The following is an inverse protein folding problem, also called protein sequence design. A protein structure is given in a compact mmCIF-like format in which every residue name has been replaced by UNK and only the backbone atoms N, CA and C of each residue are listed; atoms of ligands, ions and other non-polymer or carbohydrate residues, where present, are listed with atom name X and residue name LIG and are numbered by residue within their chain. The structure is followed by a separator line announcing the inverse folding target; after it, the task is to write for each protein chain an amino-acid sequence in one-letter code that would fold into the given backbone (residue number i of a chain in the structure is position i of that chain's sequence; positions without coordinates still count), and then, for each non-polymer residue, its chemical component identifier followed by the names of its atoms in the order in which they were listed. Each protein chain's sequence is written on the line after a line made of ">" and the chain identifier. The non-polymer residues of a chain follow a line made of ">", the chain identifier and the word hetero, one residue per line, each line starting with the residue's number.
data_IF_544175701420
#
_entry.id   IF_544175701420
#
_cell.length_a   1.000
_cell.length_b   1.000
_cell.length_c   1.000
_cell.angle_alpha   90.00
_cell.angle_beta   90.00
_cell.angle_gamma   90.00
#
_symmetry.space_group_name_H-M   'P 1'
#
loop_
_entity.id
_entity.type
_entity.pdbx_description
1 polymer ?
#
# COMPACT_ATOMS: atom_id res chain seq x y z
N UNK A 1 6.52 -22.11 -6.35
CA UNK A 1 7.17 -21.56 -5.36
C UNK A 1 8.46 -22.68 -4.95
N UNK A 2 8.93 -23.84 -4.90
CA UNK A 2 9.89 -24.52 -4.19
C UNK A 2 11.00 -24.42 -5.68
N UNK A 3 10.41 -24.52 -6.76
CA UNK A 3 11.31 -24.86 -8.30
C UNK A 3 11.48 -23.08 -8.20
N UNK A 4 10.97 -21.95 -7.63
CA UNK A 4 11.30 -20.76 -8.01
C UNK A 4 11.94 -20.23 -6.73
N UNK A 5 11.99 -20.65 -5.48
CA UNK A 5 12.76 -20.85 -4.57
C UNK A 5 14.10 -19.54 -4.81
N UNK A 6 15.56 -20.28 -5.88
CA UNK A 6 16.49 -19.77 -6.24
C UNK A 6 16.29 -17.85 -6.30
N UNK A 7 15.18 -17.49 -6.84
CA UNK A 7 14.46 -16.20 -7.24
C UNK A 7 13.87 -15.54 -6.12
N UNK A 8 13.43 -15.66 -5.36
CA UNK A 8 12.87 -15.35 -4.06
C UNK A 8 13.44 -15.19 -2.85
N UNK A 9 13.40 -14.00 -1.79
CA UNK A 9 13.72 -14.26 -0.61
C UNK A 9 13.12 -14.48 0.49
N UNK A 10 12.62 -15.28 1.08
CA UNK A 10 12.04 -16.12 1.92
C UNK A 10 12.56 -15.94 3.09
N UNK A 11 13.66 -15.13 3.25
CA UNK A 11 14.38 -15.44 5.03
C UNK A 11 13.29 -14.73 5.98
N UNK A 12 12.11 -14.78 5.79
CA UNK A 12 11.36 -13.84 6.92
C UNK A 12 10.24 -14.79 7.12
N UNK A 13 10.08 -15.95 7.08
CA UNK A 13 9.40 -17.33 7.24
C UNK A 13 9.77 -17.67 8.39
N UNK A 14 8.58 -17.79 9.04
CA UNK A 14 8.70 -18.81 10.38
C UNK A 14 9.71 -19.72 9.68
N UNK A 15 10.46 -20.42 10.55
CA UNK A 15 11.39 -21.66 10.97
C UNK A 15 10.87 -22.77 10.75
N UNK A 16 9.72 -22.88 10.86
CA UNK A 16 9.03 -24.05 10.91
C UNK A 16 8.18 -24.70 9.08
N UNK A 17 8.28 -23.63 8.61
CA UNK A 17 7.60 -23.56 7.72
C UNK A 17 8.80 -24.14 6.55
N UNK A 18 7.99 -25.21 5.48
CA UNK A 18 9.52 -25.83 4.09
C UNK A 18 9.83 -24.97 3.78
N UNK A 19 9.51 -23.73 3.12
CA UNK A 19 9.67 -22.69 2.22
C UNK A 19 11.33 -21.58 2.95
N UNK A 20 11.44 -21.42 4.31
CA UNK A 20 12.03 -21.02 4.76
C UNK A 20 13.13 -21.00 4.53
N UNK A 21 14.01 -20.19 3.52
CA UNK A 21 15.11 -20.29 3.26
C UNK A 21 16.17 -18.96 3.52
N UNK A 22 17.22 -18.72 4.04
CA UNK A 22 17.86 -17.72 4.45
C UNK A 22 19.16 -17.10 3.31
N UNK A 23 19.37 -18.51 2.30
CA UNK A 23 20.27 -18.39 1.30
C UNK A 23 19.91 -16.74 0.28
N UNK A 24 18.88 -16.58 0.04
CA UNK A 24 18.66 -15.43 -0.36
C UNK A 24 18.59 -13.90 0.53
N UNK A 25 18.66 -14.18 1.14
CA UNK A 25 18.35 -12.90 2.88
C UNK A 25 19.33 -11.05 2.08
N UNK A 26 18.75 -10.68 1.56
CA UNK A 26 18.92 -9.67 1.80
C UNK A 26 19.93 -9.26 0.17
N UNK A 27 20.06 -10.26 -0.66
CA UNK A 27 20.66 -10.44 -2.21
C UNK A 27 20.10 -9.29 -2.79
N UNK A 28 20.85 -8.87 -4.25
CA UNK A 28 20.52 -7.82 -4.89
C UNK A 28 19.86 -7.91 -6.41
N UNK A 29 18.99 -8.13 -6.28
CA UNK A 29 17.75 -8.56 -7.58
C UNK A 29 17.53 -9.56 -7.24
N UNK A 30 17.20 -10.14 -6.42
CA UNK A 30 16.19 -11.44 -6.02
C UNK A 30 14.45 -10.87 -5.15
N UNK A 31 13.73 -10.89 -5.51
CA UNK A 31 12.24 -10.30 -4.81
C UNK A 31 12.37 -11.04 -4.13
N UNK A 32 12.00 -10.31 -2.90
CA UNK A 32 11.14 -10.46 -1.42
C UNK A 32 9.78 -10.26 -1.51
N UNK A 33 9.45 -11.38 -0.55
CA UNK A 33 8.17 -11.38 -0.55
C UNK A 33 7.98 -10.50 0.64
N UNK A 34 7.10 -9.68 0.51
CA UNK A 34 6.65 -8.86 0.97
C UNK A 34 5.30 -9.07 2.24
N UNK A 35 4.84 -9.69 2.13
CA UNK A 35 3.85 -10.67 2.83
C UNK A 35 3.69 -11.50 3.78
N UNK A 36 5.08 -11.90 3.91
CA UNK A 36 5.95 -12.80 4.56
C UNK A 36 5.34 -14.16 5.36
N UNK A 37 4.40 -13.74 5.90
CA UNK A 37 3.57 -14.29 7.08
C UNK A 37 2.20 -13.92 7.09
N UNK A 38 1.78 -12.45 6.42
CA UNK A 38 0.46 -12.34 6.67
C UNK A 38 -0.67 -12.18 5.87
N UNK A 39 -1.35 -13.46 5.85
CA UNK A 39 -2.49 -13.40 4.81
C UNK A 39 -2.85 -12.02 4.49
N UNK A 40 -2.92 -11.69 3.16
CA UNK A 40 -4.02 -10.81 2.85
C UNK A 40 -5.48 -11.42 2.62
N UNK A 41 -6.16 -10.25 3.66
CA UNK A 41 -7.50 -10.78 3.51
C UNK A 41 -8.74 -10.24 2.02
N UNK A 42 -7.84 -9.35 2.02
CA UNK A 42 -8.77 -8.26 1.20
C UNK A 42 -7.65 -7.15 -0.28
N UNK A 43 -7.64 -6.96 -1.25
CA UNK A 43 -7.10 -6.13 -2.10
C UNK A 43 -8.16 -4.96 -3.13
N UNK A 44 -8.29 -4.04 -2.55
CA UNK A 44 -8.78 -3.12 -3.62
C UNK A 44 -7.85 -2.48 -3.92
N UNK A 45 -7.99 -2.04 -5.47
CA UNK A 45 -7.66 -1.34 -6.66
C UNK A 45 -8.12 -0.19 -7.19
N UNK A 46 -7.75 0.69 -7.21
CA UNK A 46 -8.80 1.73 -8.28
C UNK A 46 -8.07 2.50 -9.21
N UNK A 47 -7.01 3.08 -9.04
CA UNK A 47 -6.30 3.40 -10.34
C UNK A 47 -4.37 3.31 -9.82
N UNK A 48 -3.82 3.46 -10.53
CA UNK A 48 -2.04 3.47 -10.70
C UNK A 48 -1.76 3.88 -9.56
N UNK A 49 -0.88 3.45 -8.63
CA UNK A 49 -0.70 4.12 -7.10
C UNK A 49 -1.79 4.41 -6.26
N UNK A 50 -2.72 3.74 -6.77
CA UNK A 50 -4.42 4.32 -5.54
C UNK A 50 -5.03 3.15 -5.20
N UNK A 51 -4.53 2.18 -3.96
CA UNK A 51 -4.71 1.18 -3.60
C UNK A 51 -4.57 0.82 -2.18
N UNK A 52 -6.04 -0.10 -1.61
CA UNK A 52 -5.85 -0.52 -0.02
C UNK A 52 -5.39 -2.11 -0.62
N UNK A 53 -4.80 -2.71 0.84
CA UNK A 53 -4.22 -4.07 1.47
C UNK A 53 -4.76 -4.17 2.45
N UNK A 54 -5.57 -4.83 2.72
CA UNK A 54 -5.95 -5.47 4.24
C UNK A 54 -5.21 -6.88 4.60
N UNK A 55 -4.68 -6.92 5.51
CA UNK A 55 -4.16 -8.30 6.39
C UNK A 55 -4.51 -8.56 7.52
N UNK A 56 -4.26 -9.60 8.11
CA UNK A 56 -5.25 -9.86 9.31
C UNK A 56 -4.89 -9.08 10.15
N UNK A 57 -3.52 -8.57 10.59
CA UNK A 57 -3.02 -7.39 11.11
C UNK A 57 -2.76 -6.10 11.12
N UNK A 58 -2.91 -5.71 9.42
CA UNK A 58 -2.46 -4.13 8.91
C UNK A 58 -3.27 -4.13 7.73
N UNK A 59 -3.60 -2.67 7.78
CA UNK A 59 -3.97 -2.17 6.53
C UNK A 59 -3.39 -1.23 5.69
N UNK A 60 -2.31 -1.81 4.84
CA UNK A 60 -1.59 -0.49 4.00
C UNK A 60 -2.38 -0.27 3.06
N UNK A 61 -2.80 1.44 2.97
CA UNK A 61 -2.57 2.36 1.77
C UNK A 61 -2.05 2.68 1.44
N UNK A 62 -2.31 3.48 -0.01
CA UNK A 62 -1.78 3.84 -1.07
C UNK A 62 -2.44 4.62 -1.97
N UNK A 63 -1.94 6.58 -1.85
CA UNK A 63 -2.85 7.58 -2.49
C UNK A 63 -1.41 8.31 -2.96
N UNK A 64 -1.21 8.16 -4.59
CA UNK A 64 -0.39 9.11 -5.28
C UNK A 64 -1.09 10.48 -4.57
N UNK A 65 -0.02 11.84 -4.26
CA UNK A 65 -0.79 13.10 -4.50
C UNK A 65 -1.50 13.32 -3.13
N UNK A 66 -1.76 12.12 -2.02
CA UNK A 66 -2.45 13.18 -1.30
C UNK A 66 -1.59 12.60 0.21
N UNK A 67 -1.09 13.45 1.24
CA UNK A 67 -0.55 13.83 2.31
C UNK A 67 -0.72 12.49 3.26
N UNK A 68 0.77 11.53 3.58
CA UNK A 68 0.21 10.74 3.80
C UNK A 68 -0.27 10.79 5.75
N UNK A 69 -0.53 12.03 6.32
CA UNK A 69 -1.32 12.45 7.09
C UNK A 69 -3.19 11.73 6.84
N UNK A 70 -3.10 12.42 5.95
CA UNK A 70 -4.76 12.39 5.46
C UNK A 70 -4.71 10.92 5.30
N UNK A 71 -4.02 10.29 4.45
CA UNK A 71 -3.93 8.76 4.50
C UNK A 71 -4.17 8.05 5.50
N UNK A 72 -3.11 8.36 6.25
CA UNK A 72 -3.45 7.51 7.95
C UNK A 72 -4.48 7.90 8.60
N UNK A 73 -5.15 9.33 9.00
CA UNK A 73 -6.24 9.22 10.09
C UNK A 73 -7.51 9.00 9.28
N UNK A 74 -7.76 9.55 8.02
CA UNK A 74 -9.22 9.75 7.26
C UNK A 74 -9.28 8.73 6.45
N UNK A 75 -8.79 8.08 5.95
CA UNK A 75 -8.75 6.90 5.04
C UNK A 75 -8.59 5.96 5.68
N UNK A 76 -9.85 4.87 4.87
CA UNK A 76 -10.44 3.51 5.83
C UNK A 76 -10.05 2.40 4.59
N UNK A 77 -9.95 1.15 4.10
CA UNK A 77 -10.26 0.23 4.07
C UNK A 77 -11.56 0.27 2.97
N UNK A 78 -12.27 0.81 4.19
CA UNK A 78 -13.45 0.56 3.62
C UNK A 78 -14.01 1.52 2.29
N UNK A 79 -13.55 2.60 2.66
CA UNK A 79 -14.13 3.55 1.40
C UNK A 79 -13.39 3.21 0.54
N UNK A 80 -12.44 2.93 0.41
CA UNK A 80 -12.11 2.33 -0.93
C UNK A 80 -13.13 0.92 -2.01
N UNK A 81 -13.36 0.05 -0.72
CA UNK A 81 -14.65 -0.78 -1.60
C UNK A 81 -15.91 0.14 -1.85
N UNK A 82 -16.02 1.33 -0.93
CA UNK A 82 -17.38 2.12 -1.53
C UNK A 82 -17.29 2.48 -2.57
N UNK A 83 -15.77 3.27 -3.09
CA UNK A 83 -15.41 3.72 -3.80
C UNK A 83 -15.49 2.88 -4.93
N UNK A 84 -15.26 1.73 -5.10
CA UNK A 84 -15.74 1.05 -6.29
C UNK A 84 -17.15 0.87 -6.60
N UNK A 85 -17.59 0.36 -5.49
CA UNK A 85 -19.30 0.02 -5.83
C UNK A 85 -20.30 1.62 -6.21
N UNK A 86 -20.60 2.57 -5.28
CA UNK A 86 -20.93 3.56 -5.49
C UNK A 86 -20.44 5.00 -6.37
N UNK A 87 -19.45 4.62 -6.76
CA UNK A 87 -18.64 5.73 -7.08
C UNK A 87 -18.30 7.15 -6.32
N UNK A 88 -18.39 6.86 -5.38
CA UNK A 88 -18.76 8.27 -4.09
C UNK A 88 -17.12 8.55 -4.33
N UNK A 89 -17.01 10.00 -4.08
CA UNK A 89 -15.48 10.65 -4.03
C UNK A 89 -15.30 11.25 -2.51
N UNK A 90 -13.90 10.97 -2.41
CA UNK A 90 -13.54 12.29 -0.83
C UNK A 90 -13.42 13.47 -1.37
N UNK A 91 -14.26 14.69 -1.15
CA UNK A 91 -14.13 15.59 -1.37
C UNK A 91 -13.36 16.94 -0.77
N UNK A 92 -13.04 16.48 0.39
CA UNK A 92 -11.71 17.62 0.57
C UNK A 92 -10.50 17.43 1.05
N UNK A 93 -9.12 17.73 0.04
CA UNK A 93 -8.02 18.14 0.43
C UNK A 93 -7.55 18.92 0.41
N UNK A 94 -5.89 19.45 0.59
CA UNK A 94 -5.46 20.32 0.98
C UNK A 94 -4.32 20.18 0.41
N UNK A 95 -4.00 20.89 -0.37
CA UNK A 95 -2.15 20.97 -1.12
C UNK A 95 -1.29 22.81 -0.98
N UNK A 96 -0.30 22.44 -1.27
CA UNK A 96 0.36 23.58 -1.32
C UNK A 96 1.28 23.97 -2.37
N UNK A 97 0.86 25.21 -2.84
CA UNK A 97 0.56 26.03 -4.49
C UNK A 97 1.21 27.03 -4.95
N UNK A 98 2.06 27.54 -5.77
CA UNK A 98 2.55 28.54 -6.19
C UNK A 98 1.93 29.36 -7.18
N UNK A 99 1.61 30.37 -6.53
CA UNK A 99 0.71 31.48 -8.23
C UNK A 99 1.68 32.33 -7.60
N UNK A 100 2.02 32.91 -9.11
CA UNK A 100 2.84 34.40 -9.21
C UNK A 100 3.77 34.21 -8.01
N UNK A 101 4.65 33.37 -8.24
CA UNK A 101 5.34 33.31 -7.08
C UNK A 101 5.30 33.37 -5.56
N UNK A 102 3.93 33.07 -5.24
CA UNK A 102 3.32 33.35 -3.99
C UNK A 102 3.35 31.71 -3.69
N UNK A 103 3.93 31.25 -2.62
CA UNK A 103 3.33 30.36 -1.78
C UNK A 103 2.13 29.95 -0.75
N UNK A 104 1.12 29.30 -1.64
CA UNK A 104 -0.34 29.41 -0.71
C UNK A 104 -1.12 28.03 -0.40
N UNK A 105 -1.84 28.02 0.57
CA UNK A 105 -2.21 26.45 1.07
C UNK A 105 -3.73 26.49 0.27
N UNK A 106 -3.78 25.95 -0.41
CA UNK A 106 -5.24 25.73 -1.54
C UNK A 106 -6.00 24.38 -0.99
N UNK A 107 -7.24 24.38 -0.44
CA UNK A 107 -8.43 23.57 0.00
C UNK A 107 -9.04 23.25 -1.22
N UNK A 108 -8.97 22.37 -1.43
CA UNK A 108 -10.01 21.90 -2.67
C UNK A 108 -11.80 21.10 -2.06
N UNK A 109 -12.63 21.46 -2.46
CA UNK A 109 -14.07 20.54 -1.75
C UNK A 109 -14.35 20.82 -3.36
N UNK A 110 -14.56 19.31 -3.56
CA UNK A 110 -15.24 18.87 -4.85
C UNK A 110 -16.39 17.92 -4.61
#
# INVERSE_FOLDING_TARGET
>A
MEKDLPFFNTSDYPKTQPLFNEMNKKVLGKMKDELSYSLDIEFVRLKPKMYSLKSAEMEKKTVKGVSKVIVQQQTRHLDYKETVVSSSWISKAQKIASHNHIVQTVSYQK
#
